data_IF_248173685404
#
_entry.id   IF_248173685404
#
_cell.length_a   1.000
_cell.length_b   1.000
_cell.length_c   1.000
_cell.angle_alpha   90.00
_cell.angle_beta   90.00
_cell.angle_gamma   90.00
#
_symmetry.space_group_name_H-M   'P 1'
#
loop_
_entity.id
_entity.type
_entity.pdbx_description
1 polymer ?
#
# COMPACT_ATOMS: atom_id res chain seq x y z
N UNK A 1 12.42 -13.63 13.67
CA UNK A 1 11.84 -13.21 14.65
C UNK A 1 10.43 -13.62 14.98
N UNK A 2 9.76 -13.40 16.17
CA UNK A 2 8.49 -13.92 16.41
C UNK A 2 7.19 -13.26 15.73
N UNK A 3 6.70 -14.43 15.14
CA UNK A 3 4.80 -13.86 14.93
C UNK A 3 3.86 -12.71 15.44
N UNK A 4 4.77 -12.81 17.10
CA UNK A 4 3.86 -12.09 18.33
C UNK A 4 4.80 -11.35 18.08
N UNK A 5 5.51 -10.56 17.96
CA UNK A 5 6.00 -9.44 17.87
C UNK A 5 5.17 -8.67 16.28
N UNK A 6 5.62 -9.10 15.45
CA UNK A 6 4.87 -8.54 14.09
C UNK A 6 3.26 -8.40 14.10
N UNK A 7 2.54 -9.43 14.99
CA UNK A 7 1.26 -8.62 15.07
C UNK A 7 1.27 -7.18 16.12
N UNK A 8 1.95 -7.55 17.10
CA UNK A 8 1.67 -6.37 18.28
C UNK A 8 2.16 -4.83 17.33
N UNK A 9 3.19 -4.81 16.49
CA UNK A 9 3.41 -3.80 15.65
C UNK A 9 1.75 -3.70 14.75
N UNK A 10 1.56 -4.50 14.31
CA UNK A 10 0.69 -4.26 13.43
C UNK A 10 -0.69 -3.70 14.01
N UNK A 11 -0.96 -4.04 15.05
CA UNK A 11 -2.16 -3.64 15.94
C UNK A 11 -2.16 -2.30 16.70
N UNK A 12 -0.65 -1.93 16.71
CA UNK A 12 0.01 -0.68 17.35
C UNK A 12 -0.77 0.48 16.21
N UNK A 13 0.08 0.00 15.00
CA UNK A 13 0.06 0.65 13.66
C UNK A 13 -1.60 1.08 13.07
N UNK A 14 -2.29 -0.14 13.53
CA UNK A 14 -3.73 -0.18 13.18
C UNK A 14 -4.77 1.04 14.18
N UNK A 15 -4.46 0.98 15.29
CA UNK A 15 -5.17 1.28 16.49
C UNK A 15 -4.57 2.80 16.35
N UNK A 16 -2.94 3.02 15.78
CA UNK A 16 -2.54 4.28 16.34
C UNK A 16 -3.45 5.30 15.21
N UNK A 17 -3.07 4.42 13.98
CA UNK A 17 -3.58 5.27 12.47
C UNK A 17 -5.20 5.57 12.90
N UNK A 18 -6.11 4.97 13.32
CA UNK A 18 -7.38 4.68 13.49
C UNK A 18 -7.82 6.10 14.44
N UNK A 19 -6.81 5.99 15.28
CA UNK A 19 -7.07 7.62 16.37
C UNK A 19 -6.39 8.76 15.07
N UNK A 20 -5.72 8.21 15.38
CA UNK A 20 -4.75 9.94 14.54
C UNK A 20 -5.32 10.42 13.08
N UNK A 21 -6.53 9.68 12.60
CA UNK A 21 -6.93 9.80 11.14
C UNK A 21 -8.50 9.53 11.49
N UNK A 22 -9.66 9.60 12.93
CA UNK A 22 -10.26 9.49 12.80
C UNK A 22 -11.47 10.18 12.03
N UNK A 23 -11.03 11.80 11.70
CA UNK A 23 -11.75 12.50 11.15
C UNK A 23 -11.82 12.12 9.69
N UNK A 24 -10.81 11.40 9.01
CA UNK A 24 -10.31 11.63 7.79
C UNK A 24 -11.09 10.21 7.32
N UNK A 25 -10.71 9.48 8.25
CA UNK A 25 -11.88 8.29 8.16
C UNK A 25 -13.11 8.39 7.71
N UNK A 26 -13.92 9.35 8.64
CA UNK A 26 -14.94 8.98 8.89
C UNK A 26 -15.61 9.63 7.14
N UNK A 27 -14.67 10.72 6.90
CA UNK A 27 -14.83 11.33 5.73
C UNK A 27 -14.84 10.35 4.43
N UNK A 28 -13.59 9.75 4.56
CA UNK A 28 -13.60 8.74 3.25
C UNK A 28 -14.96 7.93 3.49
N UNK A 29 -15.52 7.23 4.20
CA UNK A 29 -16.57 6.05 4.26
C UNK A 29 -17.61 6.92 3.74
N UNK A 30 -18.13 8.21 4.33
CA UNK A 30 -19.18 8.84 3.58
C UNK A 30 -18.82 8.90 2.16
N UNK A 31 -17.62 9.17 1.53
CA UNK A 31 -16.88 9.59 -0.15
C UNK A 31 -17.02 8.12 -0.66
N UNK A 32 -16.77 6.68 0.05
CA UNK A 32 -16.80 5.76 -0.27
C UNK A 32 -18.39 5.22 -0.95
N UNK A 33 -19.31 5.11 0.48
CA UNK A 33 -20.46 4.69 0.30
C UNK A 33 -21.27 5.56 -0.84
N UNK A 34 -21.09 6.83 -0.73
CA UNK A 34 -21.83 7.63 -2.03
C UNK A 34 -21.02 7.10 -3.36
N UNK A 35 -19.43 7.46 -3.48
CA UNK A 35 -19.34 6.55 -5.06
C UNK A 35 -19.52 5.40 -5.27
N UNK A 36 -19.90 4.32 -4.20
CA UNK A 36 -20.50 3.16 -4.52
C UNK A 36 -21.81 2.82 -5.22
N UNK A 37 -22.92 3.53 -4.47
CA UNK A 37 -24.12 4.04 -4.42
C UNK A 37 -24.36 4.54 -6.36
N UNK A 38 -23.50 5.48 -6.61
CA UNK A 38 -23.93 6.13 -7.52
C UNK A 38 -22.99 5.28 -8.61
N UNK A 39 -22.03 5.01 -8.20
CA UNK A 39 -21.51 3.76 -9.43
C UNK A 39 -22.00 2.26 -9.48
N UNK A 40 -23.17 1.96 -8.57
CA UNK A 40 -23.66 0.15 -8.94
C UNK A 40 -22.36 -0.59 -8.44
N UNK A 41 -21.94 0.02 -7.32
CA UNK A 41 -20.79 -1.08 -7.01
C UNK A 41 -20.80 -0.94 -5.42
N UNK A 42 -20.47 -2.20 -5.28
CA UNK A 42 -20.56 -2.80 -3.69
C UNK A 42 -18.87 -2.26 -2.99
N UNK A 43 -19.21 -2.07 -1.46
CA UNK A 43 -18.01 -2.10 -1.07
C UNK A 43 -17.42 -2.95 0.01
N UNK A 44 -16.45 -3.34 0.47
CA UNK A 44 -15.75 -4.50 0.57
C UNK A 44 -16.12 -4.75 2.36
N UNK A 45 -17.25 -5.73 2.49
CA UNK A 45 -17.65 -5.99 3.60
C UNK A 45 -16.76 -6.37 4.92
N UNK A 46 -15.40 -6.57 4.96
CA UNK A 46 -15.19 -6.78 5.57
C UNK A 46 -14.27 -5.71 6.78
N UNK A 47 -14.67 -5.04 7.64
CA UNK A 47 -14.53 -3.88 8.32
C UNK A 47 -13.06 -3.66 8.46
N UNK A 48 -12.34 -4.79 9.59
CA UNK A 48 -11.12 -4.48 9.51
C UNK A 48 -10.05 -3.88 8.38
N UNK A 49 -10.45 -4.69 7.41
CA UNK A 49 -9.44 -4.56 6.17
C UNK A 49 -10.53 -3.24 5.27
N UNK A 50 -11.41 -2.82 5.16
CA UNK A 50 -11.81 -1.71 4.84
C UNK A 50 -11.58 -0.03 5.50
N UNK A 51 -11.27 -0.66 6.96
CA UNK A 51 -10.66 0.54 7.84
C UNK A 51 -9.28 0.72 7.89
N UNK A 52 -8.54 -0.05 7.44
CA UNK A 52 -7.20 -0.26 7.08
C UNK A 52 -7.09 0.38 5.76
N UNK A 53 -7.54 0.48 4.66
CA UNK A 53 -7.97 1.27 3.45
C UNK A 53 -7.83 2.46 3.40
N UNK A 54 -8.85 2.94 4.76
CA UNK A 54 -8.96 4.30 4.57
C UNK A 54 -7.89 5.10 5.30
N UNK A 55 -7.15 4.55 6.48
CA UNK A 55 -6.12 4.75 7.25
C UNK A 55 -4.98 4.72 6.17
N UNK A 56 -4.70 3.62 5.33
CA UNK A 56 -3.95 4.57 3.97
C UNK A 56 -3.90 5.33 3.25
N UNK A 57 -5.52 5.46 2.97
CA UNK A 57 -5.47 6.84 2.40
C UNK A 57 -5.48 7.96 2.90
N UNK A 58 -5.50 7.93 3.69
CA UNK A 58 -5.34 9.20 4.69
C UNK A 58 -3.76 9.32 4.69
N UNK A 59 -2.92 8.34 4.96
CA UNK A 59 -1.46 8.36 5.27
C UNK A 59 -0.85 8.81 3.76
N UNK A 60 -1.51 8.35 2.64
CA UNK A 60 -1.39 8.71 1.65
C UNK A 60 -1.00 10.04 0.92
N UNK A 61 -2.37 10.81 1.78
CA UNK A 61 -2.98 12.02 1.23
C UNK A 61 -2.25 12.77 2.26
N UNK A 62 -1.61 12.28 3.89
CA UNK A 62 -0.28 12.93 4.26
C UNK A 62 0.67 13.09 3.61
N UNK A 63 1.34 12.24 3.39
CA UNK A 63 2.70 11.98 2.74
C UNK A 63 2.61 12.69 1.19
N UNK A 64 1.59 12.86 0.31
CA UNK A 64 1.54 12.55 -1.12
C UNK A 64 0.60 13.90 -1.75
N UNK A 65 0.10 14.84 -0.60
CA UNK A 65 -0.94 16.04 -0.66
C UNK A 65 -2.03 15.20 -1.65
N UNK A 66 -2.21 14.08 -1.74
CA UNK A 66 -3.48 13.60 -2.37
C UNK A 66 -4.05 11.79 -2.14
N UNK A 67 -4.69 11.51 -2.49
CA UNK A 67 -4.97 9.97 -1.81
C UNK A 67 -5.34 9.11 -3.20
N UNK A 68 -3.30 8.79 -3.37
CA UNK A 68 -3.08 7.74 -3.68
C UNK A 68 -3.39 6.88 -4.00
N UNK A 69 -3.55 5.44 -4.60
CA UNK A 69 -3.88 4.07 -4.31
C UNK A 69 -3.39 3.60 -3.49
N UNK A 70 -3.72 2.67 -1.97
CA UNK A 70 -2.75 2.13 -0.96
C UNK A 70 -2.46 1.16 -1.90
N UNK A 71 -2.69 0.34 -2.86
CA UNK A 71 -1.80 -0.49 -3.53
C UNK A 71 -0.95 -0.72 -4.40
N UNK A 72 -0.13 1.24 -5.00
CA UNK A 72 0.88 1.16 -5.30
C UNK A 72 1.81 2.80 -4.46
N UNK A 73 2.93 2.66 -4.67
CA UNK A 73 3.45 3.99 -4.30
C UNK A 73 3.53 4.86 -5.24
N UNK A 74 3.40 6.30 -4.57
CA UNK A 74 3.39 7.27 -5.64
C UNK A 74 4.79 7.29 -7.10
N UNK A 75 4.72 7.60 -8.20
CA UNK A 75 5.42 7.12 -9.27
C UNK A 75 6.63 8.91 -9.64
N UNK A 76 5.99 9.85 -8.79
CA UNK A 76 6.39 11.13 -8.83
C UNK A 76 6.08 11.85 -10.57
N UNK A 77 5.51 10.85 -11.31
CA UNK A 77 4.78 11.79 -12.39
C UNK A 77 3.67 12.05 -12.36
N UNK A 78 3.34 13.31 -12.82
CA UNK A 78 1.89 13.79 -12.51
C UNK A 78 0.90 13.55 -12.86
N UNK A 79 0.91 12.87 -14.24
CA UNK A 79 0.02 12.04 -15.09
C UNK A 79 -0.17 10.70 -14.40
N UNK A 80 0.22 10.00 -14.19
CA UNK A 80 0.19 8.53 -13.70
C UNK A 80 0.11 8.79 -12.36
N UNK A 81 0.30 10.01 -11.32
CA UNK A 81 -0.19 9.69 -10.14
C UNK A 81 -1.39 10.13 -10.10
N UNK A 82 -1.98 10.49 -11.03
CA UNK A 82 -3.69 11.37 -11.79
C UNK A 82 -4.14 10.00 -11.12
N UNK A 83 -4.16 9.06 -12.37
CA UNK A 83 -4.33 7.93 -12.99
C UNK A 83 -4.62 7.29 -11.26
N UNK A 84 -3.36 6.95 -10.59
CA UNK A 84 -2.74 6.49 -9.37
C UNK A 84 -4.04 6.70 -8.43
N UNK A 85 -4.84 8.42 -8.41
CA UNK A 85 -5.46 8.56 -7.38
C UNK A 85 -6.91 8.45 -7.09
N UNK A 86 -7.14 8.18 -6.19
CA UNK A 86 -8.22 6.93 -5.39
C UNK A 86 -9.53 8.27 -5.73
N UNK A 87 -10.56 7.81 -6.29
CA UNK A 87 -11.00 6.55 -7.63
C UNK A 87 -10.22 6.32 -8.40
N UNK A 88 -9.03 5.45 -8.81
CA UNK A 88 -8.23 5.45 -9.29
C UNK A 88 -8.79 5.07 -10.90
N UNK A 89 -8.18 5.13 -12.18
CA UNK A 89 -8.53 4.74 -13.03
C UNK A 89 -8.69 3.50 -13.86
N UNK A 90 -7.84 2.96 -12.50
CA UNK A 90 -7.85 1.36 -13.24
C UNK A 90 -8.77 0.01 -12.43
N UNK A 91 -9.47 1.09 -11.31
CA UNK A 91 -10.35 0.42 -10.63
C UNK A 91 -11.97 0.11 -11.99
N UNK A 92 -12.29 0.50 -12.78
CA UNK A 92 -13.33 0.11 -13.72
C UNK A 92 -12.48 -1.16 -14.31
N UNK A 93 -11.40 -1.30 -14.81
CA UNK A 93 -10.93 -2.27 -15.61
C UNK A 93 -10.62 -3.54 -14.42
N UNK A 94 -10.13 -3.25 -13.00
CA UNK A 94 -10.20 -4.32 -12.28
C UNK A 94 -11.00 -5.20 -11.96
N UNK A 95 -12.36 -4.32 -11.59
CA UNK A 95 -13.55 -5.00 -11.43
C UNK A 95 -14.84 -5.59 -12.34
N UNK A 96 -14.21 -5.16 -13.84
CA UNK A 96 -14.81 -5.90 -14.80
C UNK A 96 -13.84 -7.58 -15.29
N UNK A 97 -12.26 -7.12 -14.87
CA UNK A 97 -11.91 -8.45 -15.37
C UNK A 97 -11.49 -9.78 -13.65
N UNK A 98 -12.08 -8.82 -12.48
CA UNK A 98 -11.69 -9.94 -11.56
C UNK A 98 -12.89 -9.58 -10.39
N UNK A 99 -14.01 -8.55 -10.58
CA UNK A 99 -14.99 -8.44 -9.55
C UNK A 99 -14.81 -7.61 -8.64
N UNK A 100 -13.15 -7.00 -8.36
CA UNK A 100 -12.72 -6.01 -7.69
C UNK A 100 -12.17 -5.02 -7.84
N UNK A 101 -11.83 -3.96 -7.60
CA UNK A 101 -10.87 -3.02 -7.64
C UNK A 101 -9.86 -3.57 -7.16
N UNK A 102 -7.80 -3.33 -7.32
CA UNK A 102 -7.10 -4.27 -7.00
C UNK A 102 -7.01 -4.30 -5.60
N UNK A 103 -7.14 -2.84 -4.79
CA UNK A 103 -7.51 -2.79 -3.49
C UNK A 103 -8.25 -3.25 -2.38
N UNK A 104 -8.94 -4.12 -3.13
CA UNK A 104 -10.40 -4.82 -3.04
C UNK A 104 -11.34 -3.73 -2.07
N UNK A 105 -11.40 -2.58 -2.20
CA UNK A 105 -11.87 -1.35 -1.70
C UNK A 105 -13.90 -1.56 -2.08
N UNK A 106 -13.49 -1.49 -3.75
CA UNK A 106 -14.99 -1.68 -4.45
C UNK A 106 -15.24 -2.82 -5.28
N UNK A 107 -16.29 -3.44 -5.29
CA UNK A 107 -16.64 -4.69 -6.09
C UNK A 107 -17.73 -4.56 -6.98
N UNK A 108 -17.93 -5.61 -8.18
CA UNK A 108 -19.22 -5.32 -8.46
C UNK A 108 -20.57 -5.51 -7.73
N UNK A 109 -21.70 -4.74 -8.11
CA UNK A 109 -23.14 -4.98 -6.92
C UNK A 109 -23.47 -6.05 -6.72
N UNK A 110 -23.35 -7.55 -6.92
CA UNK A 110 -23.26 -8.82 -6.85
C UNK A 110 -22.53 -9.56 -6.27
N UNK A 111 -21.66 -9.04 -5.73
CA UNK A 111 -20.01 -10.02 -5.68
C UNK A 111 -20.82 -10.61 -3.83
N UNK A 112 -19.78 -11.29 -3.61
CA UNK A 112 -20.64 -12.16 -2.79
C UNK A 112 -19.78 -12.33 -1.68
N UNK A 113 -19.86 -12.90 -0.67
CA UNK A 113 -18.87 -13.00 0.52
C UNK A 113 -17.63 -13.99 0.29
N UNK A 114 -18.23 -15.21 -0.11
CA UNK A 114 -16.84 -15.77 -1.03
C UNK A 114 -15.92 -15.21 -1.59
N UNK A 115 -16.57 -14.74 -2.81
CA UNK A 115 -15.82 -13.72 -4.04
C UNK A 115 -15.12 -12.75 -3.38
N UNK A 116 -15.42 -11.89 -2.32
CA UNK A 116 -14.75 -11.25 -1.48
C UNK A 116 -13.19 -11.41 -1.00
N UNK A 117 -13.58 -13.21 0.05
CA UNK A 117 -12.38 -13.66 0.55
C UNK A 117 -11.65 -14.05 -0.27
N UNK A 118 -12.13 -14.65 -1.71
CA UNK A 118 -11.35 -14.78 -3.24
C UNK A 118 -10.20 -13.88 -3.40
N UNK A 119 -10.44 -12.42 -3.47
CA UNK A 119 -10.28 -11.50 -4.13
C UNK A 119 -9.22 -11.11 -3.22
N UNK A 120 -9.67 -10.86 -1.39
CA UNK A 120 -8.70 -10.76 -0.40
C UNK A 120 -7.39 -11.45 -0.67
N UNK A 121 -7.50 -13.32 -0.57
CA UNK A 121 -7.02 -13.86 -0.73
C UNK A 121 -5.62 -13.75 -1.66
N UNK A 122 -6.26 -13.33 -2.88
CA UNK A 122 -5.85 -12.84 -4.18
C UNK A 122 -4.65 -11.93 -4.35
N UNK A 123 -4.98 -10.64 -3.37
CA UNK A 123 -4.37 -9.88 -3.62
C UNK A 123 -3.09 -10.22 -2.11
N UNK A 124 -3.57 -10.80 -0.98
CA UNK A 124 -2.29 -11.49 -0.06
C UNK A 124 -1.63 -12.00 -0.80
N UNK A 125 -1.58 -13.04 -1.58
CA UNK A 125 -0.68 -13.96 -2.34
C UNK A 125 0.24 -12.84 -3.27
N UNK A 126 -0.43 -11.99 -3.45
CA UNK A 126 0.21 -10.75 -4.58
C UNK A 126 1.52 -10.07 -3.84
N UNK A 127 1.07 -9.98 -2.82
CA UNK A 127 1.60 -8.64 -2.07
C UNK A 127 2.76 -9.33 -1.13
N UNK A 128 2.32 -10.44 -0.44
CA UNK A 128 3.24 -11.33 0.38
C UNK A 128 4.41 -12.28 0.02
N UNK A 129 5.41 -11.78 -1.10
CA UNK A 129 6.01 -12.70 -1.57
C UNK A 129 7.54 -12.38 -0.69
N UNK A 130 8.52 -13.57 -0.68
CA UNK A 130 9.51 -13.66 -0.11
C UNK A 130 10.56 -12.09 -0.35
N UNK A 131 10.65 -11.43 0.47
CA UNK A 131 11.55 -10.47 0.44
C UNK A 131 13.27 -11.13 -0.22
N UNK A 132 13.97 -10.56 -1.00
CA UNK A 132 15.12 -10.66 -1.74
C UNK A 132 16.09 -9.95 -0.95
N UNK A 133 16.75 -11.07 0.32
CA UNK A 133 17.47 -10.44 1.46
C UNK A 133 19.03 -11.03 0.98
N UNK A 134 20.04 -9.78 1.35
CA UNK A 134 21.36 -10.16 1.35
C UNK A 134 21.87 -9.72 2.71
N UNK A 135 21.94 -10.20 3.49
CA UNK A 135 22.94 -9.88 4.81
C UNK A 135 21.85 -8.65 6.16
N UNK A 136 21.62 -7.59 5.50
CA UNK A 136 20.85 -6.47 6.19
C UNK A 136 20.53 -5.76 5.43
N UNK A 137 20.24 -6.00 3.83
CA UNK A 137 20.35 -5.48 2.50
C UNK A 137 18.92 -6.01 2.16
N UNK A 138 17.70 -5.53 1.69
CA UNK A 138 16.30 -5.83 1.21
C UNK A 138 16.25 -5.36 -0.46
N UNK A 139 17.15 -6.37 -1.37
CA UNK A 139 16.82 -5.87 -3.07
C UNK A 139 15.52 -5.56 -3.29
N UNK A 140 14.81 -4.53 -3.62
CA UNK A 140 13.03 -4.41 -4.34
C UNK A 140 12.88 -4.74 -5.62
N UNK A 141 14.01 -4.81 -6.26
CA UNK A 141 14.39 -5.04 -7.87
C UNK A 141 13.65 -6.59 -7.99
N UNK A 142 13.00 -6.54 -9.88
CA UNK A 142 12.79 -8.10 -10.23
C UNK A 142 11.77 -8.21 -9.67
N UNK A 143 11.08 -7.98 -9.06
CA UNK A 143 9.57 -8.44 -8.27
C UNK A 143 8.29 -8.64 -9.41
N UNK A 144 7.44 -9.56 -9.51
CA UNK A 144 6.46 -9.19 -10.79
C UNK A 144 6.07 -7.67 -10.68
N UNK A 145 5.25 -7.49 -11.89
CA UNK A 145 4.18 -6.25 -12.20
C UNK A 145 3.21 -6.30 -12.53
N UNK A 146 2.34 -5.81 -12.11
CA UNK A 146 0.85 -5.89 -12.59
C UNK A 146 0.99 -5.46 -13.90
N UNK A 147 0.18 -6.60 -14.60
CA UNK A 147 0.17 -6.46 -16.53
C UNK A 147 -0.54 -5.59 -16.82
N UNK A 148 -1.27 -4.62 -16.43
CA UNK A 148 -2.19 -3.82 -17.05
C UNK A 148 -1.63 -2.40 -16.47
N UNK A 149 -0.63 -1.84 -15.48
CA UNK A 149 -0.30 -0.99 -14.99
C UNK A 149 1.52 -0.95 -14.92
N UNK A 150 2.20 -2.25 -15.51
CA UNK A 150 3.47 -2.08 -15.84
C UNK A 150 4.11 -1.48 -14.23
N UNK A 151 3.68 -1.96 -13.09
CA UNK A 151 4.03 -1.13 -11.99
C UNK A 151 4.47 -2.80 -11.14
N UNK A 152 5.76 -2.63 -10.10
CA UNK A 152 5.76 -3.85 -9.20
C UNK A 152 4.90 -4.06 -8.13
N UNK A 153 4.53 -5.16 -8.50
CA UNK A 153 3.79 -6.05 -6.91
C UNK A 153 4.31 -6.70 -6.09
N UNK A 154 4.93 -7.11 -4.86
CA UNK A 154 4.46 -5.81 -3.91
C UNK A 154 5.55 -4.43 -4.30
N UNK A 155 5.27 -3.15 -4.67
CA UNK A 155 6.31 -2.02 -5.03
C UNK A 155 7.10 -2.11 -3.62
N UNK A 156 8.58 -1.11 -4.12
CA UNK A 156 9.11 -0.54 -2.94
C UNK A 156 8.58 -0.57 -1.14
N UNK A 157 7.24 0.43 -1.21
CA UNK A 157 6.69 0.67 0.05
C UNK A 157 6.42 -0.74 0.53
N UNK A 158 5.57 -1.17 -0.40
CA UNK A 158 5.11 -2.30 0.46
C UNK A 158 6.38 -3.36 0.94
N UNK A 159 7.43 -3.64 0.44
CA UNK A 159 8.52 -4.05 0.80
C UNK A 159 8.84 -3.64 2.02
N UNK A 160 9.31 -2.76 1.86
CA UNK A 160 9.17 -2.08 3.40
C UNK A 160 8.46 -2.25 4.35
N UNK A 161 7.33 -1.87 4.64
CA UNK A 161 6.27 -2.02 5.25
C UNK A 161 6.30 -3.67 5.84
N UNK A 162 7.10 -5.21 5.03
CA UNK A 162 7.42 -6.00 5.29
C UNK A 162 8.96 -6.19 5.90
N UNK A 163 9.60 -5.54 5.28
CA UNK A 163 11.14 -5.53 6.14
C UNK A 163 11.08 -4.94 7.66
N UNK A 164 10.43 -3.86 7.59
CA UNK A 164 10.23 -3.42 9.17
C UNK A 164 9.51 -4.76 9.75
N UNK A 165 9.18 -5.74 9.63
CA UNK A 165 8.68 -6.78 10.65
C UNK A 165 9.51 -8.03 10.60
N UNK A 166 10.64 -7.75 9.91
CA UNK A 166 11.66 -8.68 9.64
C UNK A 166 13.03 -8.05 10.27
N UNK A 167 13.28 -7.50 9.74
CA UNK A 167 14.42 -6.47 10.69
C UNK A 167 14.46 -5.75 11.80
N UNK A 168 15.20 -5.76 13.29
CA UNK A 168 15.30 -5.37 13.74
C UNK A 168 17.02 -4.46 14.18
N UNK A 169 16.88 -2.92 14.08
CA UNK A 169 18.00 -2.33 13.87
C UNK A 169 17.80 -1.50 12.27
N UNK A 170 19.11 -1.41 12.24
CA UNK A 170 19.45 -0.72 10.87
C UNK A 170 19.54 -1.86 9.79
N UNK A 171 18.69 -1.33 8.60
CA UNK A 171 18.60 -1.89 7.78
C UNK A 171 18.62 -1.14 6.28
N UNK A 172 18.70 -1.56 5.35
CA UNK A 172 19.07 -0.58 4.06
C UNK A 172 18.44 -1.47 2.73
N UNK A 173 18.15 -0.75 2.31
CA UNK A 173 16.59 -1.08 0.51
C UNK A 173 17.81 -0.14 -0.63
N UNK A 174 17.50 -1.36 -1.13
CA UNK A 174 17.99 -1.36 -3.12
C UNK A 174 16.91 -0.59 -3.67
N UNK A 175 16.87 0.25 -4.55
CA UNK A 175 15.36 0.67 -5.26
C UNK A 175 15.86 1.29 -6.54
N UNK A 176 15.16 1.26 -7.57
CA UNK A 176 15.55 1.47 -8.99
C UNK A 176 15.35 3.18 -9.05
N UNK A 177 13.91 3.37 -8.32
CA UNK A 177 13.89 4.89 -8.78
C UNK A 177 13.96 5.73 -7.62
N UNK A 178 14.59 6.94 -7.50
CA UNK A 178 14.58 8.05 -6.49
C UNK A 178 13.77 8.51 -6.16
N UNK A 179 12.14 8.28 -6.94
CA UNK A 179 10.93 8.91 -6.38
C UNK A 179 10.36 7.74 -5.16
N UNK A 180 10.90 5.94 -5.64
CA UNK A 180 10.58 5.23 -4.67
C UNK A 180 11.29 5.35 -3.26
N UNK A 181 12.65 6.03 -3.06
CA UNK A 181 13.80 5.90 -2.07
C UNK A 181 12.93 7.51 -1.09
N UNK A 182 12.33 8.46 -2.23
CA UNK A 182 11.76 9.41 -1.40
C UNK A 182 10.41 9.18 -0.70
N UNK A 183 9.58 8.18 -1.29
CA UNK A 183 8.48 7.72 -0.60
C UNK A 183 8.87 6.69 0.32
N UNK A 184 9.86 5.83 0.37
CA UNK A 184 10.41 5.28 1.77
C UNK A 184 10.43 5.87 2.92
N UNK A 185 11.40 7.34 2.79
CA UNK A 185 11.43 8.30 3.27
C UNK A 185 10.37 8.96 3.98
N UNK A 186 9.57 9.36 3.04
CA UNK A 186 8.56 9.85 3.54
C UNK A 186 7.60 8.85 4.59
N UNK A 187 7.29 7.48 4.05
CA UNK A 187 6.65 6.66 4.66
C UNK A 187 7.03 6.60 5.96
N UNK A 188 8.88 6.34 6.33
CA UNK A 188 9.57 6.21 7.37
C UNK A 188 8.93 7.37 8.53
N UNK A 189 9.19 9.12 7.83
CA UNK A 189 9.21 9.83 8.46
C UNK A 189 7.88 10.31 9.50
N UNK A 190 6.84 9.47 8.62
CA UNK A 190 5.45 9.52 8.74
C UNK A 190 5.20 8.25 10.15
N UNK A 191 6.17 7.16 10.12
CA UNK A 191 6.37 6.66 11.42
C UNK A 191 6.86 6.42 12.70
N UNK A 192 7.70 7.69 12.30
CA UNK A 192 8.65 8.11 13.36
C UNK A 192 10.13 7.08 13.37
N UNK A 193 10.00 6.54 12.01
CA UNK A 193 11.36 5.95 11.71
C UNK A 193 12.79 7.20 10.96
N UNK A 194 13.72 7.02 11.56
CA UNK A 194 14.76 7.66 10.86
C UNK A 194 14.95 7.03 9.62
N UNK A 195 14.97 7.51 8.48
CA UNK A 195 15.51 7.12 7.00
C UNK A 195 16.28 7.89 6.47
N UNK A 196 17.13 8.16 5.63
CA UNK A 196 17.89 8.37 4.70
C UNK A 196 18.46 7.69 2.75
N UNK A 197 18.20 7.91 2.16
CA UNK A 197 18.74 7.75 1.66
C UNK A 197 20.21 8.61 0.35
N UNK A 198 20.58 7.43 -0.33
CA UNK A 198 22.34 8.30 -1.07
C UNK A 198 21.46 7.31 -2.50
N UNK A 199 22.09 8.20 -4.06
CA UNK A 199 22.14 7.98 -4.79
C UNK A 199 23.58 6.90 -5.16
N UNK A 200 23.49 6.08 -5.61
CA UNK A 200 24.17 4.88 -6.35
C UNK A 200 24.32 4.80 -7.94
N UNK A 201 25.44 5.23 -8.43
CA UNK A 201 25.57 4.74 -9.99
C UNK A 201 24.00 4.26 -10.99
N UNK A 202 23.37 3.42 -10.20
CA UNK A 202 22.34 2.83 -10.93
C UNK A 202 21.26 2.15 -10.39
N UNK A 203 21.28 2.75 -9.04
CA UNK A 203 20.31 2.55 -7.91
C UNK A 203 20.32 3.64 -7.11
N UNK A 204 19.45 3.35 -5.67
CA UNK A 204 19.18 4.12 -4.91
C UNK A 204 19.40 3.50 -3.22
N UNK A 205 20.97 3.70 -2.62
CA UNK A 205 20.53 3.02 -1.46
C UNK A 205 19.87 3.80 0.37
N UNK A 206 18.67 2.89 0.54
CA UNK A 206 17.67 3.65 1.33
C UNK A 206 18.44 2.99 2.71
N UNK A 207 18.38 3.78 3.81
CA UNK A 207 19.37 3.34 4.88
C UNK A 207 18.12 3.30 5.56
N UNK A 208 17.18 2.36 6.61
CA UNK A 208 16.43 2.56 7.64
C UNK A 208 16.87 2.11 8.87
N UNK A 209 16.56 2.80 10.23
CA UNK A 209 16.87 2.87 11.43
C UNK A 209 15.36 2.54 12.46
N UNK A 210 15.71 1.14 13.10
CA UNK A 210 14.13 0.70 13.14
C UNK A 210 14.28 0.99 14.58
#
# INVERSE_FOLDING_TARGET
MGKLKANLRMYKDFFGGYIKYREKIKKADQWINKYAEVKGLSVNPHKMYLTNLKIWLAENEEIYGQRICPCFEATGDKKIDRQLTCPCTYAVHDIEVHGTCHCNLFGRADLTEEEWKEQEARIMKEYRIPLNIQGNIVDTRNVPQDDYREMDVPDPVHQLKQSLNQFDGTFQMIVEREQSAKNIVGYCKLKNIEASYENRDDYYLVTVQK
#
